data_IF_545803594792
#
_entry.id   IF_545803594792
#
_cell.length_a   1.000
_cell.length_b   1.000
_cell.length_c   1.000
_cell.angle_alpha   90.00
_cell.angle_beta   90.00
_cell.angle_gamma   90.00
#
_symmetry.space_group_name_H-M   'P 1'
#
loop_
_entity.id
_entity.type
_entity.pdbx_description
1 polymer ?
#
# COMPACT_ATOMS: atom_id res chain seq x y z
N UNK A 1 9.38 80.68 33.81
CA UNK A 1 9.45 80.02 32.79
C UNK A 1 8.22 80.42 31.82
N UNK A 2 8.25 81.75 30.98
CA UNK A 2 7.44 81.91 30.11
C UNK A 2 7.83 81.28 28.28
N UNK A 3 6.69 80.61 27.80
CA UNK A 3 7.00 80.69 26.24
C UNK A 3 7.35 81.95 25.48
N UNK A 4 8.33 81.89 24.37
CA UNK A 4 8.94 82.80 23.95
C UNK A 4 7.61 83.21 22.92
N UNK A 5 6.96 82.46 22.34
CA UNK A 5 6.11 82.48 21.39
C UNK A 5 4.72 81.98 21.52
N UNK A 6 3.66 82.64 20.66
CA UNK A 6 2.28 81.92 21.10
C UNK A 6 2.21 80.74 20.42
N UNK A 7 3.02 79.96 19.14
CA UNK A 7 2.94 79.14 18.46
C UNK A 7 3.63 78.05 19.61
N UNK A 8 4.78 78.27 19.90
CA UNK A 8 5.46 77.55 20.83
C UNK A 8 4.05 77.23 22.33
N UNK A 9 3.68 78.19 22.78
CA UNK A 9 2.99 77.33 23.70
C UNK A 9 1.85 76.60 23.22
N UNK A 10 1.26 77.15 21.85
CA UNK A 10 0.08 76.45 21.20
C UNK A 10 0.54 74.84 21.31
N UNK A 11 1.63 73.98 20.61
CA UNK A 11 2.11 73.51 20.53
C UNK A 11 2.81 72.49 21.99
N UNK A 12 2.97 73.31 22.82
CA UNK A 12 3.67 72.62 24.76
C UNK A 12 1.91 72.71 25.08
N UNK A 13 1.19 73.28 24.86
CA UNK A 13 -0.68 72.95 25.12
C UNK A 13 -1.06 71.74 24.42
N UNK A 14 -0.56 71.66 23.60
CA UNK A 14 -1.12 70.40 22.53
C UNK A 14 -0.45 69.37 22.74
N UNK A 15 0.78 69.19 23.23
CA UNK A 15 1.66 67.75 23.38
C UNK A 15 1.18 67.19 24.67
N UNK A 16 0.64 68.23 26.08
CA UNK A 16 0.11 68.12 27.28
C UNK A 16 -0.96 67.31 27.05
N UNK A 17 -1.79 68.21 26.13
CA UNK A 17 -3.60 67.43 26.60
C UNK A 17 -3.34 66.07 25.65
N UNK A 18 -2.67 65.79 24.95
CA UNK A 18 -2.78 64.80 24.06
C UNK A 18 -1.73 63.34 25.35
N UNK A 19 -0.64 63.70 26.51
CA UNK A 19 -0.56 62.93 27.24
C UNK A 19 -1.32 62.39 28.34
N UNK A 20 -2.29 63.82 28.64
CA UNK A 20 -3.50 63.35 29.35
C UNK A 20 -4.45 62.50 28.73
N UNK A 21 -4.63 62.93 27.21
CA UNK A 21 -5.66 61.64 26.50
C UNK A 21 -5.09 60.58 26.80
N UNK A 22 -4.02 60.20 27.31
CA UNK A 22 -3.19 58.46 27.03
C UNK A 22 -3.30 58.38 28.88
N UNK A 23 -3.57 59.28 29.11
CA UNK A 23 -3.26 58.91 30.91
C UNK A 23 -4.72 58.77 31.75
N UNK A 24 -5.63 59.36 31.05
CA UNK A 24 -6.98 59.68 31.51
C UNK A 24 -7.92 58.94 30.91
N UNK A 25 -8.46 57.56 31.32
CA UNK A 25 -9.66 57.59 29.98
C UNK A 25 -11.03 58.83 30.75
N UNK A 26 -11.10 59.01 29.30
CA UNK A 26 -12.37 59.99 29.23
C UNK A 26 -12.10 61.18 28.88
N UNK A 27 -10.84 61.62 28.48
CA UNK A 27 -10.32 63.52 28.51
C UNK A 27 -10.97 63.87 26.94
N UNK A 28 -11.31 62.65 26.01
CA UNK A 28 -11.21 63.03 24.65
C UNK A 28 -12.56 63.61 24.10
N UNK A 29 -12.48 64.93 24.74
CA UNK A 29 -14.10 65.90 24.83
C UNK A 29 -14.28 66.78 23.80
N UNK A 30 -12.77 67.16 23.53
CA UNK A 30 -13.25 68.40 22.50
C UNK A 30 -12.59 67.59 20.97
N UNK A 31 -13.29 67.99 19.75
CA UNK A 31 -13.06 67.18 18.47
C UNK A 31 -11.95 68.15 18.33
N UNK A 32 -10.52 67.22 18.26
CA UNK A 32 -9.45 67.72 17.64
C UNK A 32 -9.46 68.26 15.87
N UNK A 33 -9.37 69.42 15.40
CA UNK A 33 -9.50 70.34 14.29
C UNK A 33 -8.50 68.78 13.07
N UNK A 34 -8.99 68.34 12.26
CA UNK A 34 -7.83 67.74 11.32
C UNK A 34 -6.94 68.06 11.07
N UNK A 35 -5.80 67.91 11.55
CA UNK A 35 -4.69 68.58 10.99
C UNK A 35 -4.28 68.24 9.62
N UNK A 36 -4.37 69.02 8.56
CA UNK A 36 -3.60 68.35 7.06
C UNK A 36 -2.03 67.82 7.73
N UNK A 37 -2.21 66.54 7.22
CA UNK A 37 -0.54 66.21 7.13
C UNK A 37 0.28 67.04 6.54
N UNK A 38 1.56 67.01 6.37
CA UNK A 38 2.00 67.62 5.29
C UNK A 38 3.02 66.36 4.29
N UNK A 39 2.64 66.56 3.19
CA UNK A 39 3.64 65.55 1.84
C UNK A 39 4.92 64.78 2.74
N UNK A 40 5.40 65.51 3.37
CA UNK A 40 6.30 64.65 3.73
C UNK A 40 6.18 63.57 5.36
N UNK A 41 4.69 63.65 5.78
CA UNK A 41 4.84 62.69 6.94
C UNK A 41 3.82 61.59 6.39
N UNK A 42 2.78 62.40 5.03
CA UNK A 42 2.18 61.28 4.46
C UNK A 42 3.52 60.30 3.30
N UNK A 43 4.44 60.99 2.95
CA UNK A 43 5.66 60.00 2.59
C UNK A 43 6.51 59.01 3.76
N UNK A 44 6.83 59.35 5.29
CA UNK A 44 7.34 59.14 5.78
C UNK A 44 6.36 57.85 6.36
N UNK A 45 5.34 57.67 6.34
CA UNK A 45 4.24 56.76 6.66
C UNK A 45 3.94 55.67 5.37
N UNK A 46 4.33 56.05 4.27
CA UNK A 46 4.25 55.05 2.78
C UNK A 46 5.63 54.48 3.55
N UNK A 47 6.78 55.22 3.49
CA UNK A 47 7.85 54.42 3.42
C UNK A 47 8.25 52.93 4.57
N UNK A 48 7.32 53.13 5.14
CA UNK A 48 7.19 52.61 6.72
C UNK A 48 6.26 51.47 6.25
N UNK A 49 5.28 51.65 5.31
CA UNK A 49 4.37 50.73 5.04
C UNK A 49 4.87 49.26 3.80
N UNK A 50 5.87 50.31 3.31
CA UNK A 50 6.47 49.41 2.22
C UNK A 50 7.65 48.41 3.23
N UNK A 51 8.42 49.04 3.94
CA UNK A 51 9.25 47.77 4.50
C UNK A 51 8.27 46.69 5.24
N UNK A 52 8.70 46.00 4.51
CA UNK A 52 8.30 43.81 4.85
C UNK A 52 8.53 43.90 6.43
N UNK A 53 7.84 43.44 6.94
CA UNK A 53 8.19 43.14 8.23
C UNK A 53 9.39 41.58 8.20
N UNK A 54 10.28 41.76 8.97
CA UNK A 54 11.07 40.54 9.59
C UNK A 54 10.35 39.11 9.08
N UNK A 55 9.02 38.99 9.51
CA UNK A 55 8.24 37.97 9.64
C UNK A 55 7.83 37.32 7.98
N UNK A 56 7.97 38.48 6.86
CA UNK A 56 7.36 38.09 5.81
C UNK A 56 8.57 38.44 4.61
N UNK A 57 9.41 38.66 4.95
CA UNK A 57 11.01 38.56 4.08
C UNK A 57 11.40 37.06 4.81
N UNK A 58 11.42 36.72 5.86
CA UNK A 58 11.53 35.26 6.32
C UNK A 58 10.75 34.22 5.25
N UNK A 59 9.25 34.53 5.28
CA UNK A 59 8.64 34.03 4.49
C UNK A 59 8.60 33.38 2.64
N UNK A 60 8.91 35.28 2.38
CA UNK A 60 9.21 34.57 1.33
C UNK A 60 10.33 34.12 0.87
N UNK A 61 11.95 34.33 1.25
CA UNK A 61 12.65 33.87 1.41
C UNK A 61 12.90 32.19 1.92
N UNK A 62 11.91 31.69 2.65
CA UNK A 62 11.26 29.81 2.50
C UNK A 62 10.40 29.99 1.51
N UNK A 63 10.01 30.46 0.56
CA UNK A 63 9.02 30.19 -0.45
C UNK A 63 9.71 30.46 -1.70
N UNK A 64 11.10 30.97 -1.46
CA UNK A 64 11.69 31.31 -3.03
C UNK A 64 12.79 30.01 -2.95
N UNK A 65 13.39 29.87 -1.90
CA UNK A 65 14.12 28.97 -1.65
C UNK A 65 13.49 27.40 -2.18
N UNK A 66 11.94 27.14 -1.53
CA UNK A 66 11.37 25.96 -1.53
C UNK A 66 11.44 25.91 -3.22
N UNK A 67 10.65 26.61 -4.13
CA UNK A 67 11.13 27.04 -5.61
C UNK A 67 12.36 26.73 -6.27
N UNK A 68 13.42 27.55 -5.66
CA UNK A 68 15.17 26.75 -6.36
C UNK A 68 14.96 25.30 -5.89
N UNK A 69 14.75 24.45 -4.74
CA UNK A 69 14.78 23.35 -4.76
C UNK A 69 13.99 22.49 -5.30
N UNK A 70 12.35 23.14 -5.43
CA UNK A 70 11.74 22.36 -6.62
C UNK A 70 12.38 22.15 -7.93
N UNK A 71 13.01 23.07 -8.74
CA UNK A 71 14.27 23.47 -9.83
C UNK A 71 14.80 22.42 -9.51
N UNK A 72 16.16 22.33 -8.98
CA UNK A 72 17.04 21.30 -8.58
C UNK A 72 16.54 19.89 -9.06
N UNK A 73 15.73 19.81 -7.66
CA UNK A 73 15.09 18.14 -7.62
C UNK A 73 14.55 17.83 -9.14
N UNK A 74 13.49 18.61 -9.98
CA UNK A 74 13.17 18.20 -11.01
C UNK A 74 14.84 18.32 -12.20
N UNK A 75 15.55 19.17 -11.78
CA UNK A 75 17.17 18.90 -13.18
C UNK A 75 17.50 17.08 -12.53
N UNK A 76 17.70 17.54 -11.70
CA UNK A 76 18.60 15.97 -10.89
C UNK A 76 17.27 14.42 -10.88
N UNK A 77 16.45 14.67 -11.32
CA UNK A 77 15.61 13.85 -11.65
C UNK A 77 15.45 13.26 -13.35
N UNK A 78 15.83 14.66 -13.94
CA UNK A 78 15.88 14.69 -15.25
C UNK A 78 16.98 13.93 -15.97
N UNK A 79 18.52 14.21 -15.38
CA UNK A 79 19.95 13.63 -14.89
C UNK A 79 19.77 12.11 -14.90
N UNK A 80 18.87 12.25 -13.54
CA UNK A 80 18.89 10.42 -13.39
C UNK A 80 18.27 9.73 -14.67
N UNK A 81 17.33 10.15 -14.79
CA UNK A 81 16.97 9.45 -16.19
C UNK A 81 18.06 9.31 -17.11
N UNK A 82 18.93 10.34 -17.12
CA UNK A 82 19.81 10.54 -18.92
C UNK A 82 20.73 9.42 -18.18
N UNK A 83 21.39 9.59 -17.38
CA UNK A 83 22.65 8.57 -16.77
C UNK A 83 21.65 7.22 -16.87
N UNK A 84 20.95 6.90 -16.01
CA UNK A 84 20.25 5.59 -16.12
C UNK A 84 20.10 5.27 -17.92
N UNK A 85 19.52 6.37 -19.07
CA UNK A 85 19.52 6.10 -20.60
C UNK A 85 20.94 5.42 -21.18
N UNK A 86 21.93 6.24 -21.13
CA UNK A 86 23.22 6.30 -21.15
C UNK A 86 23.79 4.85 -20.93
N UNK A 87 23.56 5.04 -19.48
CA UNK A 87 23.90 3.48 -19.31
C UNK A 87 23.51 2.46 -19.51
N UNK A 88 22.00 2.52 -20.50
CA UNK A 88 21.54 1.14 -20.16
C UNK A 88 21.89 0.73 -21.55
N UNK A 89 21.69 2.12 -22.71
CA UNK A 89 22.62 1.87 -23.90
C UNK A 89 24.28 1.00 -23.84
N UNK A 90 24.80 1.64 -23.21
CA UNK A 90 26.30 0.97 -22.54
C UNK A 90 26.21 -0.53 -22.69
N UNK A 91 25.06 -0.81 -21.86
CA UNK A 91 24.71 -2.10 -21.20
C UNK A 91 24.43 -3.13 -22.47
N UNK A 92 23.57 -2.49 -23.43
CA UNK A 92 22.89 -2.98 -24.10
C UNK A 92 23.80 -2.77 -25.60
N UNK A 93 24.81 -2.20 -25.89
CA UNK A 93 26.00 -2.62 -26.51
C UNK A 93 27.10 -3.47 -26.45
N UNK A 94 26.79 -3.76 -25.33
CA UNK A 94 27.91 -4.68 -24.42
C UNK A 94 27.81 -6.49 -24.83
N UNK A 95 26.51 -5.88 -25.00
CA UNK A 95 25.59 -7.33 -24.07
C UNK A 95 25.69 -8.16 -25.88
N UNK A 96 25.56 -7.13 -26.95
CA UNK A 96 25.53 -7.70 -28.62
C UNK A 96 27.41 -7.81 -28.90
N UNK A 97 27.91 -6.90 -28.10
CA UNK A 97 29.99 -7.21 -29.05
C UNK A 97 30.57 -8.29 -28.30
N UNK A 98 31.44 -9.16 -28.83
CA UNK A 98 32.29 -9.86 -28.38
C UNK A 98 33.02 -9.85 -27.33
N UNK A 99 33.74 -8.42 -26.49
CA UNK A 99 34.27 -8.21 -25.67
C UNK A 99 33.75 -8.52 -24.26
N UNK A 100 32.22 -9.13 -24.39
CA UNK A 100 31.62 -9.24 -23.21
C UNK A 100 31.24 -7.98 -22.09
N UNK A 101 30.62 -8.21 -21.00
CA UNK A 101 30.24 -7.12 -20.02
C UNK A 101 31.20 -7.14 -19.60
N UNK A 102 31.18 -5.82 -18.87
CA UNK A 102 32.32 -5.40 -17.52
C UNK A 102 31.75 -6.18 -16.32
N UNK A 103 32.80 -6.62 -15.75
CA UNK A 103 32.31 -6.96 -13.93
C UNK A 103 31.55 -5.71 -13.24
N UNK A 104 31.51 -4.34 -13.42
CA UNK A 104 30.28 -3.28 -12.97
C UNK A 104 29.26 -3.86 -13.42
N UNK A 105 29.02 -4.06 -14.87
CA UNK A 105 28.00 -4.02 -14.81
C UNK A 105 26.86 -5.36 -14.91
N UNK A 106 27.33 -6.22 -14.85
CA UNK A 106 26.80 -7.23 -14.00
C UNK A 106 26.22 -7.44 -12.78
N UNK A 107 27.39 -6.29 -11.74
CA UNK A 107 26.94 -5.95 -10.39
C UNK A 107 25.90 -5.28 -10.47
N UNK A 108 26.11 -4.49 -11.26
CA UNK A 108 24.65 -3.61 -11.33
C UNK A 108 23.23 -4.17 -11.89
N UNK A 109 23.61 -5.14 -13.27
CA UNK A 109 22.47 -5.72 -13.69
C UNK A 109 22.06 -6.62 -12.31
N UNK A 110 23.36 -7.51 -11.56
CA UNK A 110 22.52 -8.51 -10.20
C UNK A 110 21.56 -7.31 -9.21
N UNK A 111 22.02 -6.14 -8.90
CA UNK A 111 21.80 -5.35 -8.20
C UNK A 111 20.36 -5.44 -8.98
N UNK A 112 19.90 -5.35 -9.92
CA UNK A 112 18.89 -4.22 -10.72
C UNK A 112 17.55 -5.93 -10.76
N UNK A 113 18.21 -6.78 -10.82
CA UNK A 113 17.59 -8.34 -10.30
C UNK A 113 16.94 -8.77 -9.22
N UNK A 114 17.46 -8.11 -8.28
CA UNK A 114 17.25 -8.31 -6.75
C UNK A 114 16.27 -7.47 -6.68
N UNK A 115 16.64 -5.69 -6.89
CA UNK A 115 15.69 -5.43 -6.61
C UNK A 115 14.17 -5.63 -7.41
N UNK A 116 14.38 -5.49 -8.50
CA UNK A 116 13.07 -5.68 -9.54
C UNK A 116 12.29 -7.33 -9.12
N UNK A 117 12.89 -8.29 -8.73
CA UNK A 117 12.46 -9.85 -8.04
C UNK A 117 11.79 -9.65 -6.63
N UNK A 118 12.46 -8.94 -5.81
CA UNK A 118 11.67 -8.40 -4.64
C UNK A 118 10.76 -7.70 -4.94
N UNK A 119 10.37 -6.95 -5.39
CA UNK A 119 9.60 -5.69 -5.97
C UNK A 119 8.37 -6.57 -6.64
N UNK A 120 8.36 -7.05 -7.31
CA UNK A 120 7.57 -8.25 -7.96
C UNK A 120 6.96 -9.34 -6.82
N UNK A 121 7.53 -9.85 -6.35
CA UNK A 121 7.59 -11.11 -5.09
C UNK A 121 6.46 -10.01 -4.14
N UNK A 122 7.18 -9.16 -3.82
CA UNK A 122 6.04 -7.97 -2.65
C UNK A 122 4.59 -7.58 -3.28
N UNK A 123 4.58 -7.54 -4.78
CA UNK A 123 3.15 -6.84 -5.26
C UNK A 123 2.40 -8.35 -5.82
N UNK A 124 2.54 -9.56 -6.11
CA UNK A 124 2.50 -10.37 -6.58
C UNK A 124 2.01 -11.74 -5.51
N UNK A 125 2.77 -11.82 -4.21
CA UNK A 125 2.33 -12.78 -3.28
C UNK A 125 1.99 -12.03 -2.50
N UNK A 126 0.59 -13.11 -1.26
CA UNK A 126 0.06 -12.63 -0.62
C UNK A 126 0.57 -12.72 0.66
N UNK A 127 1.18 -11.75 0.98
CA UNK A 127 2.22 -11.59 1.76
C UNK A 127 1.38 -12.45 3.36
N UNK A 128 0.48 -12.33 3.48
CA UNK A 128 0.09 -13.39 4.66
C UNK A 128 -0.12 -15.03 4.32
N UNK A 129 0.90 -15.46 5.22
CA UNK A 129 1.28 -17.43 5.52
C UNK A 129 -0.34 -17.96 5.09
N UNK A 130 -1.14 -17.33 6.19
CA UNK A 130 -2.09 -18.24 6.76
C UNK A 130 -2.67 -18.95 4.91
N UNK A 131 -3.13 -17.18 4.88
CA UNK A 131 -4.43 -17.13 3.36
C UNK A 131 -3.13 -17.68 2.24
N UNK A 132 -1.84 -18.19 1.96
CA UNK A 132 -0.87 -18.47 1.17
C UNK A 132 -1.62 -19.96 0.93
N UNK A 133 -1.24 -20.37 2.49
CA UNK A 133 -1.69 -21.55 2.62
C UNK A 133 -3.13 -22.35 1.85
N UNK A 134 -3.94 -21.61 2.87
CA UNK A 134 -5.44 -21.67 2.42
C UNK A 134 -5.90 -21.72 1.00
N UNK A 135 -4.96 -21.09 0.30
CA UNK A 135 -5.04 -20.90 -1.08
C UNK A 135 -4.68 -21.95 -1.96
N UNK A 136 -2.75 -22.52 -0.93
CA UNK A 136 -2.76 -23.76 -2.04
C UNK A 136 -3.33 -25.04 -1.20
N UNK A 137 -4.24 -25.39 -0.43
CA UNK A 137 -4.95 -25.91 -0.37
C UNK A 137 -6.26 -26.43 -0.83
N UNK A 138 -7.06 -25.19 -1.45
CA UNK A 138 -8.09 -24.85 -1.83
C UNK A 138 -7.87 -25.49 -3.54
N UNK A 139 -6.74 -25.28 -3.76
CA UNK A 139 -5.94 -25.09 -5.45
C UNK A 139 -5.83 -26.79 -5.60
N UNK A 140 -5.33 -27.13 -4.38
CA UNK A 140 -5.18 -28.65 -4.39
C UNK A 140 -6.47 -29.85 -4.46
N UNK A 141 -7.44 -29.31 -3.85
CA UNK A 141 -9.18 -29.53 -3.03
C UNK A 141 -9.77 -29.40 -4.68
N UNK A 142 -9.07 -28.60 -5.65
CA UNK A 142 -10.32 -28.36 -6.66
C UNK A 142 -9.58 -29.30 -8.01
N UNK A 143 -8.09 -29.21 -7.79
CA UNK A 143 -7.41 -30.54 -9.17
C UNK A 143 -8.04 -31.64 -8.79
N UNK A 144 -7.81 -32.16 -7.40
CA UNK A 144 -8.20 -33.37 -6.69
C UNK A 144 -9.57 -33.79 -7.56
N UNK A 145 -10.58 -32.53 -6.82
CA UNK A 145 -11.77 -32.72 -7.43
C UNK A 145 -11.85 -33.24 -9.17
N UNK A 146 -11.05 -32.36 -9.65
CA UNK A 146 -11.53 -32.10 -11.10
C UNK A 146 -10.98 -34.01 -11.47
N UNK A 147 -9.79 -34.06 -11.19
CA UNK A 147 -9.38 -35.60 -11.33
C UNK A 147 -9.60 -36.57 -11.25
N UNK A 148 -10.59 -36.61 -9.81
CA UNK A 148 -11.68 -37.95 -9.53
C UNK A 148 -12.43 -37.91 -10.06
N UNK A 149 -12.86 -37.24 -11.29
CA UNK A 149 -13.93 -37.71 -12.00
C UNK A 149 -13.58 -38.49 -12.98
N UNK A 150 -11.68 -38.65 -12.92
CA UNK A 150 -11.27 -39.49 -14.22
C UNK A 150 -10.04 -40.43 -13.48
N UNK A 151 -10.37 -40.50 -12.26
CA UNK A 151 -9.70 -41.28 -11.23
C UNK A 151 -11.09 -43.35 -11.33
N UNK A 152 -11.30 -43.58 -12.51
CA UNK A 152 -12.10 -44.83 -12.53
C UNK A 152 -11.33 -45.84 -12.26
N UNK A 153 -9.61 -46.03 -12.10
CA UNK A 153 -9.08 -46.62 -11.29
C UNK A 153 -9.24 -47.14 -9.83
N UNK A 154 -10.14 -46.66 -9.17
CA UNK A 154 -10.26 -46.54 -7.90
C UNK A 154 -11.72 -47.92 -7.75
N UNK A 155 -12.76 -47.53 -8.19
CA UNK A 155 -14.02 -47.82 -8.75
C UNK A 155 -13.74 -49.35 -9.32
N UNK A 156 -12.47 -49.37 -10.50
CA UNK A 156 -12.46 -50.49 -10.80
C UNK A 156 -11.66 -51.66 -10.03
N UNK A 157 -10.66 -50.96 -8.90
CA UNK A 157 -10.02 -51.62 -7.90
C UNK A 157 -11.26 -52.62 -6.71
N UNK A 158 -12.15 -51.53 -6.45
CA UNK A 158 -13.01 -52.03 -5.63
C UNK A 158 -14.16 -52.92 -5.91
N UNK A 159 -14.09 -53.16 -7.39
CA UNK A 159 -14.81 -53.70 -8.36
C UNK A 159 -14.51 -55.10 -8.22
N UNK A 160 -12.88 -55.42 -8.58
CA UNK A 160 -12.20 -56.18 -8.70
C UNK A 160 -12.04 -56.80 -7.44
N UNK A 161 -12.01 -56.32 -6.33
CA UNK A 161 -12.03 -56.38 -4.79
C UNK A 161 -13.40 -57.43 -4.46
N UNK A 162 -14.48 -56.74 -4.61
CA UNK A 162 -15.77 -57.55 -4.54
C UNK A 162 -15.83 -58.59 -5.24
N UNK A 163 -15.47 -58.80 -7.21
CA UNK A 163 -15.29 -59.72 -7.45
C UNK A 163 -14.42 -60.87 -7.00
N UNK A 164 -13.28 -60.54 -6.73
CA UNK A 164 -12.70 -61.71 -5.90
C UNK A 164 -12.93 -62.21 -4.75
N UNK A 165 -13.82 -61.19 -4.02
CA UNK A 165 -14.12 -61.96 -2.75
C UNK A 165 -15.60 -62.66 -3.00
N UNK A 166 -16.43 -62.48 -4.50
CA UNK A 166 -17.41 -63.59 -4.63
C UNK A 166 -16.74 -64.30 -5.12
N UNK A 167 -15.89 -64.48 -5.81
CA UNK A 167 -15.58 -65.69 -6.12
C UNK A 167 -14.46 -66.80 -5.59
N UNK A 168 -14.18 -66.23 -4.29
CA UNK A 168 -13.73 -66.78 -3.42
C UNK A 168 -14.66 -67.39 -2.08
N UNK A 169 -16.22 -66.69 -2.23
CA UNK A 169 -17.25 -67.25 -1.69
C UNK A 169 -17.98 -68.75 -2.55
N UNK A 170 -17.49 -68.24 -3.93
CA UNK A 170 -18.13 -69.41 -4.55
C UNK A 170 -17.81 -70.63 -4.84
N UNK A 171 -15.96 -70.71 -4.43
CA UNK A 171 -14.81 -71.50 -4.79
C UNK A 171 -14.61 -72.29 -3.50
N UNK A 172 -15.69 -71.20 -1.83
CA UNK A 172 -15.55 -72.35 -0.80
C UNK A 172 -14.30 -72.20 -0.08
N UNK A 173 -13.69 -71.29 -0.56
CA UNK A 173 -12.11 -71.06 0.13
C UNK A 173 -12.42 -69.97 1.23
N UNK A 174 -13.47 -69.53 0.83
CA UNK A 174 -14.02 -68.29 2.28
C UNK A 174 -15.28 -69.14 2.55
N UNK A 175 -15.12 -69.64 4.18
CA UNK A 175 -16.41 -70.56 4.82
C UNK A 175 -16.71 -69.28 5.77
N UNK A 176 -17.89 -68.67 5.84
CA UNK A 176 -18.54 -67.91 6.74
C UNK A 176 -18.88 -69.17 8.27
N UNK A 177 -17.66 -68.70 9.25
CA UNK A 177 -18.84 -69.57 10.29
C UNK A 177 -20.10 -69.33 10.54
N UNK A 178 -20.96 -70.38 10.49
CA UNK A 178 -22.07 -70.37 11.18
C UNK A 178 -23.73 -69.76 9.78
N UNK A 179 -22.80 -69.65 8.94
CA UNK A 179 -23.70 -69.46 7.88
C UNK A 179 -24.76 -70.70 7.22
N UNK A 180 -23.70 -72.16 6.94
CA UNK A 180 -24.12 -73.45 6.97
C UNK A 180 -22.73 -74.41 7.04
N UNK A 181 -22.63 -75.01 7.88
CA UNK A 181 -22.16 -76.07 8.66
C UNK A 181 -22.88 -77.05 9.11
N UNK A 182 -23.94 -77.59 7.89
CA UNK A 182 -25.22 -78.79 8.29
C UNK A 182 -25.88 -78.54 7.74
N UNK A 183 -26.41 -77.59 6.92
CA UNK A 183 -27.74 -77.28 6.31
C UNK A 183 -27.67 -78.51 5.37
N UNK A 184 -27.97 -79.70 5.17
CA UNK A 184 -28.23 -80.73 4.49
C UNK A 184 -29.01 -80.19 2.70
N UNK A 185 -28.15 -80.82 1.84
CA UNK A 185 -28.77 -79.81 0.20
C UNK A 185 -30.54 -80.81 0.36
N UNK A 186 -31.28 -79.79 0.57
CA UNK A 186 -32.70 -79.98 0.48
C UNK A 186 -32.85 -80.73 -1.16
N UNK A 187 -33.05 -82.37 -1.39
CA UNK A 187 -32.94 -82.28 -2.69
C UNK A 187 -35.12 -82.00 -2.99
N UNK A 188 -35.39 -81.47 -4.25
CA UNK A 188 -36.61 -81.25 -4.56
C UNK A 188 -37.66 -82.25 -5.03
N UNK A 189 -37.13 -83.98 -4.58
CA UNK A 189 -37.94 -84.82 -4.16
C UNK A 189 -38.20 -85.78 -2.51
N UNK A 190 -38.18 -84.98 -2.06
CA UNK A 190 -38.23 -84.83 -0.39
C UNK A 190 -39.94 -84.64 0.24
N UNK A 191 -40.09 -83.64 -0.70
CA UNK A 191 -41.34 -82.93 -0.43
C UNK A 191 -42.32 -83.89 -0.76
N UNK A 192 -42.86 -84.86 -0.66
CA UNK A 192 -43.54 -85.95 -1.63
C UNK A 192 -43.67 -87.17 -1.06
N UNK A 193 -43.69 -87.84 0.22
CA UNK A 193 -44.02 -88.75 0.70
C UNK A 193 -45.05 -88.46 2.06
N UNK A 194 -46.68 -88.05 1.49
CA UNK A 194 -47.50 -87.73 2.50
C UNK A 194 -47.75 -89.06 2.59
N UNK A 195 -47.42 -89.69 4.32
CA UNK A 195 -48.03 -91.26 4.51
C UNK A 195 -49.31 -91.05 5.48
N UNK A 196 -50.63 -91.29 4.24
CA UNK A 196 -51.79 -91.59 4.70
C UNK A 196 -52.05 -92.34 5.66
N UNK A 197 -52.75 -92.09 6.52
CA UNK A 197 -53.25 -93.31 7.53
C UNK A 197 -54.47 -93.13 6.74
N UNK A 198 -54.47 -94.93 6.64
CA UNK A 198 -56.19 -95.89 5.81
C UNK A 198 -55.77 -96.87 5.64
#
# INVERSE_FOLDING_TARGET
MSFKSASSRAKAKATVNKLFDDVLPGASIVPSKKVHTSTASDFASEARKSRLSKGEVRKQNKAERAKQNKAINKRLEKDKKFHKLVKYNVIKGHKGAAAGMTPEEEKYLKKLVKKNSSALKRSADINDPDVEDEIMSLQREIIAMRDEKHDRSRDRKLDAKLSAFNDKIKSGTLSYPGLTPGLAPVGLEDDSDESDDE
#
